data_IF_704935804382
#
_entry.id   IF_704935804382
#
_cell.length_a   1.000
_cell.length_b   1.000
_cell.length_c   1.000
_cell.angle_alpha   90.00
_cell.angle_beta   90.00
_cell.angle_gamma   90.00
#
_symmetry.space_group_name_H-M   'P 1'
#
loop_
_entity.id
_entity.type
_entity.pdbx_description
1 polymer ?
#
# COMPACT_ATOMS: atom_id res chain seq x y z
N UNK A 1 -17.60 7.04 2.84
CA UNK A 1 -18.83 6.19 3.15
C UNK A 1 -18.34 4.83 4.05
N UNK A 2 -16.50 4.38 4.15
CA UNK A 2 -15.91 3.81 4.99
C UNK A 2 -15.88 4.21 5.91
N UNK A 3 -15.51 5.68 6.53
CA UNK A 3 -15.10 6.19 7.68
C UNK A 3 -16.46 6.12 8.39
N UNK A 4 -17.72 6.80 7.66
CA UNK A 4 -18.99 6.84 7.98
C UNK A 4 -19.56 5.13 8.91
N UNK A 5 -18.70 4.40 8.53
CA UNK A 5 -19.69 2.64 8.80
C UNK A 5 -18.11 1.90 9.30
N UNK A 6 -17.64 2.78 10.21
CA UNK A 6 -16.36 2.69 10.80
C UNK A 6 -15.49 0.83 9.55
N UNK A 7 -15.33 0.97 8.69
CA UNK A 7 -15.09 0.20 7.79
C UNK A 7 -13.67 -0.20 7.54
N UNK A 8 -12.70 -0.80 7.67
CA UNK A 8 -11.42 -1.10 6.71
C UNK A 8 -11.56 -1.52 5.72
N UNK A 9 -10.92 -0.26 5.22
CA UNK A 9 -10.06 -0.08 4.16
C UNK A 9 -9.36 -1.04 3.35
N UNK A 10 -9.58 -1.47 2.36
CA UNK A 10 -8.28 -2.32 1.49
C UNK A 10 -8.02 -2.05 0.09
N UNK A 11 -7.06 -1.11 -0.25
CA UNK A 11 -6.66 -1.32 -1.70
C UNK A 11 -5.18 -2.05 -2.08
N UNK A 12 -6.08 -3.08 -2.71
CA UNK A 12 -4.85 -4.37 -3.20
C UNK A 12 -4.25 -3.28 -4.87
N UNK A 13 -3.25 -3.86 -5.04
CA UNK A 13 -1.75 -3.45 -5.71
C UNK A 13 -2.02 -1.82 -5.88
N UNK A 14 -1.84 -1.09 -5.16
CA UNK A 14 -1.89 -0.19 -5.37
C UNK A 14 -0.72 1.24 -5.74
N UNK A 15 0.19 0.18 -6.73
CA UNK A 15 0.96 0.91 -7.24
C UNK A 15 1.20 1.85 -8.35
N UNK A 16 0.36 2.18 -8.77
CA UNK A 16 -0.08 3.30 -9.98
C UNK A 16 -0.07 4.71 -8.48
N UNK A 17 -0.85 4.86 -7.07
CA UNK A 17 -0.81 5.55 -6.33
C UNK A 17 0.51 5.93 -5.81
N UNK A 18 1.22 4.64 -5.54
CA UNK A 18 2.46 4.79 -4.86
C UNK A 18 3.70 4.95 -5.40
N UNK A 19 3.47 5.17 -7.02
CA UNK A 19 4.63 5.21 -7.64
C UNK A 19 5.46 6.59 -7.44
N UNK A 20 6.44 7.21 -7.96
CA UNK A 20 7.19 8.16 -7.54
C UNK A 20 7.22 9.00 -8.97
N UNK A 21 6.42 10.05 -8.25
CA UNK A 21 6.24 11.45 -9.50
C UNK A 21 7.47 11.48 -10.18
N UNK A 22 6.97 11.67 -11.68
CA UNK A 22 8.05 11.81 -13.06
C UNK A 22 8.02 13.45 -13.59
N UNK A 23 8.90 14.07 -13.61
CA UNK A 23 8.62 15.50 -14.25
C UNK A 23 7.86 15.14 -15.44
N UNK A 24 7.57 14.30 -16.35
CA UNK A 24 6.76 14.12 -18.08
C UNK A 24 5.52 14.03 -17.69
N UNK A 25 4.97 13.30 -16.38
CA UNK A 25 3.40 12.75 -16.48
C UNK A 25 2.60 13.28 -15.16
N UNK A 26 2.07 14.90 -15.85
CA UNK A 26 1.42 15.47 -15.26
C UNK A 26 0.33 14.73 -14.74
N UNK A 27 -0.58 14.09 -15.48
CA UNK A 27 -1.83 13.29 -15.11
C UNK A 27 -1.41 12.07 -13.94
N UNK A 28 -0.67 11.44 -13.90
CA UNK A 28 0.01 10.88 -13.15
C UNK A 28 0.03 11.23 -11.63
N UNK A 29 0.93 12.60 -12.17
CA UNK A 29 1.12 12.78 -10.46
C UNK A 29 0.18 13.72 -9.96
N UNK A 30 -0.75 14.38 -10.71
CA UNK A 30 -2.32 14.29 -10.23
C UNK A 30 -3.10 13.27 -9.60
N UNK A 31 -3.17 12.25 -9.58
CA UNK A 31 -3.62 11.17 -9.29
C UNK A 31 -3.32 10.76 -7.90
N UNK A 32 -1.09 10.86 -8.30
CA UNK A 32 -0.67 10.22 -6.88
C UNK A 32 -1.08 11.34 -5.71
N UNK A 33 -1.28 12.97 -6.08
CA UNK A 33 -0.71 13.98 -5.27
C UNK A 33 -2.55 13.92 -4.59
N UNK A 34 -3.56 13.83 -5.13
CA UNK A 34 -5.51 13.47 -4.72
C UNK A 34 -5.31 12.19 -4.05
N UNK A 35 -4.30 11.03 -4.47
CA UNK A 35 -4.69 10.24 -3.24
C UNK A 35 -3.89 10.35 -1.79
N UNK A 36 -2.60 10.88 -2.00
CA UNK A 36 -1.57 11.31 -0.81
C UNK A 36 -2.97 12.37 0.36
N UNK A 37 -3.22 13.21 -0.47
CA UNK A 37 -4.02 14.14 0.24
C UNK A 37 -5.36 13.80 1.08
N UNK A 38 -6.13 12.37 0.16
CA UNK A 38 -7.43 11.37 0.89
C UNK A 38 -6.64 10.84 1.80
N UNK A 39 -4.96 9.82 1.98
CA UNK A 39 -5.08 9.45 2.91
C UNK A 39 -4.28 10.14 4.19
N UNK A 40 -3.96 11.30 3.96
CA UNK A 40 -3.98 12.02 5.11
C UNK A 40 -4.89 12.47 5.84
N UNK A 41 -6.26 12.72 4.90
CA UNK A 41 -7.47 13.19 5.78
C UNK A 41 -8.64 11.87 5.96
N UNK A 42 -7.92 10.47 5.99
CA UNK A 42 -8.93 9.79 6.22
C UNK A 42 -8.66 8.86 7.75
N UNK A 43 -10.24 9.19 8.05
CA UNK A 43 -10.35 8.69 9.56
C UNK A 43 -10.87 7.24 9.76
N UNK A 44 -10.05 6.61 9.54
CA UNK A 44 -9.90 4.66 9.28
C UNK A 44 -8.67 3.98 9.53
N UNK A 45 -8.99 2.48 9.44
CA UNK A 45 -8.22 1.58 9.21
C UNK A 45 -8.03 1.21 7.47
N UNK A 46 -6.60 1.93 7.17
CA UNK A 46 -6.65 1.83 5.64
C UNK A 46 -5.24 0.29 5.51
N UNK A 47 -5.55 -0.19 4.67
CA UNK A 47 -4.27 -1.27 4.39
C UNK A 47 -3.82 -0.99 2.73
N UNK A 48 -2.94 -0.94 2.45
CA UNK A 48 -2.00 -1.00 0.94
C UNK A 48 -1.31 -2.07 0.98
N UNK A 49 -1.29 -2.89 -0.49
CA UNK A 49 -0.68 -3.72 -0.78
C UNK A 49 0.27 -2.87 -2.28
N UNK A 50 1.29 -3.53 -2.09
CA UNK A 50 2.24 -3.40 -3.47
C UNK A 50 3.21 -4.29 -3.77
N UNK A 51 3.45 -4.53 -4.76
CA UNK A 51 4.51 -5.66 -5.22
C UNK A 51 5.96 -4.74 -5.73
N UNK A 52 5.89 -3.06 -5.44
CA UNK A 52 6.47 -2.38 -6.04
C UNK A 52 7.10 -1.18 -5.05
N UNK A 53 7.94 -1.32 -3.86
CA UNK A 53 8.34 -1.24 -2.76
C UNK A 53 9.60 -0.14 -3.39
N UNK A 54 9.83 -0.48 -4.25
CA UNK A 54 11.62 0.27 -4.80
C UNK A 54 10.89 1.06 -5.38
N UNK A 55 9.44 1.08 -5.78
CA UNK A 55 9.04 2.88 -6.45
C UNK A 55 8.67 3.53 -5.64
N UNK A 56 7.76 3.42 -4.46
CA UNK A 56 6.98 3.98 -3.83
C UNK A 56 7.61 5.53 -3.75
N UNK A 57 7.14 6.58 -3.95
CA UNK A 57 7.37 8.26 -3.53
C UNK A 57 7.63 8.21 -2.19
N UNK A 58 8.31 8.53 -1.66
CA UNK A 58 9.11 9.10 -0.04
C UNK A 58 8.24 9.95 0.79
N UNK A 59 6.80 10.33 0.39
CA UNK A 59 5.66 11.03 0.52
C UNK A 59 4.61 10.26 1.15
N UNK A 60 4.27 8.84 0.77
CA UNK A 60 3.64 8.05 1.42
C UNK A 60 4.79 7.62 2.45
N UNK A 61 5.74 7.32 2.40
CA UNK A 61 6.09 6.22 3.83
C UNK A 61 5.72 7.40 5.16
N UNK A 62 6.33 8.34 4.95
CA UNK A 62 5.89 9.65 6.03
C UNK A 62 4.24 9.51 6.34
N UNK A 63 3.56 9.31 5.67
CA UNK A 63 2.43 8.89 6.25
C UNK A 63 1.55 7.48 6.05
N UNK A 64 2.57 6.58 6.60
CA UNK A 64 1.95 4.81 6.64
C UNK A 64 2.30 5.11 8.33
N UNK A 65 1.62 4.64 9.14
CA UNK A 65 1.63 4.46 10.60
C UNK A 65 2.71 2.93 10.51
N UNK A 66 2.08 1.99 9.71
CA UNK A 66 2.72 0.69 9.93
C UNK A 66 3.25 0.09 8.81
N UNK A 67 4.67 -0.12 8.30
CA UNK A 67 5.45 -0.77 6.84
C UNK A 67 5.96 -2.10 7.17
N UNK A 68 5.18 -2.97 6.52
CA UNK A 68 5.54 -4.66 7.07
C UNK A 68 5.73 -5.01 5.71
N UNK A 69 7.05 -5.73 5.64
CA UNK A 69 7.77 -5.79 4.18
C UNK A 69 7.86 -7.26 4.80
N UNK A 70 7.49 -8.34 3.41
CA UNK A 70 7.51 -9.48 3.27
C UNK A 70 8.65 -10.09 2.66
N UNK A 71 8.99 -10.99 3.08
CA UNK A 71 10.77 -11.60 2.84
C UNK A 71 9.98 -12.98 2.24
N UNK A 72 11.62 -13.25 1.49
CA UNK A 72 11.41 -14.91 0.57
C UNK A 72 11.10 -15.58 1.73
N UNK A 73 10.20 -16.49 1.52
CA UNK A 73 10.02 -17.49 2.87
C UNK A 73 10.78 -18.67 2.37
N UNK A 74 11.37 -18.90 3.60
CA UNK A 74 12.47 -19.71 3.76
C UNK A 74 11.71 -21.35 3.45
N UNK A 75 12.60 -22.43 3.14
CA UNK A 75 12.41 -23.79 2.87
C UNK A 75 11.60 -24.84 4.17
N UNK A 76 11.90 -23.76 5.28
CA UNK A 76 11.44 -24.52 6.46
C UNK A 76 9.79 -23.88 6.72
N UNK A 77 9.76 -22.68 6.47
CA UNK A 77 8.67 -21.94 6.57
C UNK A 77 7.53 -22.36 5.27
N UNK A 78 7.79 -22.70 3.81
CA UNK A 78 7.34 -23.27 3.65
C UNK A 78 6.62 -24.73 3.86
N UNK A 79 7.79 -25.71 4.34
CA UNK A 79 6.94 -26.77 4.36
C UNK A 79 5.71 -26.43 5.61
N UNK A 80 5.99 -25.66 6.60
CA UNK A 80 4.95 -25.68 7.69
C UNK A 80 3.41 -25.02 7.22
N UNK A 81 3.53 -24.17 5.92
CA UNK A 81 2.03 -23.48 5.15
C UNK A 81 1.64 -24.68 4.41
N UNK A 82 2.52 -25.39 3.59
CA UNK A 82 1.88 -26.40 3.26
C UNK A 82 1.21 -27.69 3.70
N UNK A 83 2.03 -27.92 5.19
CA UNK A 83 1.03 -28.65 6.21
C UNK A 83 0.10 -27.98 6.99
N UNK A 84 -0.62 -26.99 7.03
CA UNK A 84 -1.48 -26.02 8.10
C UNK A 84 -2.51 -26.32 6.62
N UNK A 85 -2.17 -26.10 5.42
CA UNK A 85 -3.47 -26.10 4.26
C UNK A 85 -3.80 -27.43 3.79
N UNK A 86 -3.04 -28.58 3.80
CA UNK A 86 -3.12 -29.53 3.79
C UNK A 86 -2.97 -30.81 5.07
#
# INVERSE_FOLDING_TARGET
LAEAWNAVLLADEADIFLKRRQNRDLARNGLVSAFLRRMEYFKGLLFLTTNRVSQIDDAFISRVHVAIGYQALSPEFRVKIWRGFF
#
